data_IF_125991060107
#
_entry.id   IF_125991060107
#
_cell.length_a   1.000
_cell.length_b   1.000
_cell.length_c   1.000
_cell.angle_alpha   90.00
_cell.angle_beta   90.00
_cell.angle_gamma   90.00
#
_symmetry.space_group_name_H-M   'P 1'
#
loop_
_entity.id
_entity.type
_entity.pdbx_description
1 polymer ?
#
# COMPACT_ATOMS: atom_id res chain seq x y z
N UNK A 1 -2.56 10.46 8.87
CA UNK A 1 -1.52 9.79 9.09
C UNK A 1 -2.54 8.32 7.88
N UNK A 2 -2.17 8.21 6.72
CA UNK A 2 -2.26 7.07 5.79
C UNK A 2 -1.57 5.66 6.72
N UNK A 3 -2.63 4.81 7.25
CA UNK A 3 -1.79 3.48 8.04
C UNK A 3 -1.74 2.20 7.04
N UNK A 4 -0.58 1.32 6.81
CA UNK A 4 -0.62 0.71 5.26
C UNK A 4 -0.64 -0.60 6.55
N UNK A 5 -1.37 -1.70 5.95
CA UNK A 5 -1.65 -2.49 6.31
C UNK A 5 -1.27 -4.20 5.89
N UNK A 6 -0.44 -5.07 5.66
CA UNK A 6 -0.44 -6.10 5.42
C UNK A 6 -1.22 -7.36 6.47
N UNK A 7 -1.90 -7.91 5.68
CA UNK A 7 -1.99 -9.76 6.46
C UNK A 7 -1.85 -10.76 6.00
N UNK A 8 -0.55 -11.25 6.49
CA UNK A 8 -0.25 -12.45 6.19
C UNK A 8 -1.20 -13.51 6.47
N UNK A 9 -0.95 -14.36 5.11
CA UNK A 9 -1.97 -15.67 4.70
C UNK A 9 -0.66 -17.00 4.43
N UNK A 10 0.42 -16.65 4.36
CA UNK A 10 1.40 -17.58 4.33
C UNK A 10 2.79 -17.04 5.50
N UNK A 11 3.31 -17.91 6.12
CA UNK A 11 4.94 -17.77 6.93
C UNK A 11 5.66 -16.83 6.02
N UNK A 12 6.33 -16.07 6.58
CA UNK A 12 7.53 -14.87 6.04
C UNK A 12 8.39 -14.59 7.14
N UNK A 13 9.41 -15.46 6.70
CA UNK A 13 10.67 -15.62 7.90
C UNK A 13 11.74 -14.85 7.73
N UNK A 14 12.80 -14.69 8.20
CA UNK A 14 13.89 -13.83 8.09
C UNK A 14 14.74 -13.90 6.49
N UNK A 15 14.35 -15.33 5.95
CA UNK A 15 15.01 -15.09 4.66
C UNK A 15 13.96 -15.14 3.63
N UNK A 16 13.16 -15.37 3.67
CA UNK A 16 11.79 -15.59 2.47
C UNK A 16 11.36 -14.06 2.22
N UNK A 17 12.53 -13.23 2.08
CA UNK A 17 11.92 -11.90 1.84
C UNK A 17 10.59 -11.19 2.00
N UNK A 18 9.93 -10.11 1.39
CA UNK A 18 9.25 -9.15 1.83
C UNK A 18 9.06 -8.10 2.73
N UNK A 19 8.98 -7.39 3.35
CA UNK A 19 8.68 -6.26 4.20
C UNK A 19 9.55 -5.82 4.85
N UNK A 20 10.03 -5.42 4.22
CA UNK A 20 11.50 -4.34 5.29
C UNK A 20 10.54 -2.88 6.17
N UNK A 21 11.43 -2.73 6.95
CA UNK A 21 11.09 -1.20 7.68
C UNK A 21 11.80 -0.46 8.65
N UNK A 22 11.80 0.79 8.23
CA UNK A 22 12.85 1.36 9.07
C UNK A 22 12.24 2.24 10.09
N UNK A 23 12.56 1.33 11.39
CA UNK A 23 11.90 1.80 12.48
C UNK A 23 12.52 3.38 13.15
N UNK A 24 11.85 4.08 13.61
CA UNK A 24 11.88 5.30 13.78
C UNK A 24 12.51 6.25 12.90
N UNK A 25 11.76 5.67 11.57
CA UNK A 25 12.08 6.98 10.13
C UNK A 25 10.80 8.08 10.41
N UNK A 26 9.41 7.18 10.37
CA UNK A 26 8.23 8.11 10.63
C UNK A 26 8.77 9.51 11.09
N UNK A 27 9.00 9.55 12.05
CA UNK A 27 8.90 11.36 12.85
C UNK A 27 10.26 12.01 12.32
N UNK A 28 11.14 11.42 11.75
CA UNK A 28 11.99 12.28 10.54
C UNK A 28 11.44 12.35 9.16
N UNK A 29 10.15 12.21 8.99
CA UNK A 29 10.07 12.31 7.19
C UNK A 29 9.85 13.73 7.25
N UNK A 30 9.12 14.94 7.75
CA UNK A 30 8.87 15.99 7.46
C UNK A 30 10.52 16.93 7.35
N UNK A 31 11.38 16.68 8.19
CA UNK A 31 13.12 16.92 8.32
C UNK A 31 13.44 16.44 7.31
N UNK A 32 13.48 15.09 6.62
CA UNK A 32 14.41 14.69 5.94
C UNK A 32 13.88 14.98 4.67
N UNK A 33 12.13 15.33 4.15
CA UNK A 33 12.22 16.17 2.86
C UNK A 33 12.41 17.71 2.89
N UNK A 34 12.85 18.53 4.41
CA UNK A 34 13.16 19.47 4.11
C UNK A 34 14.51 19.95 3.85
N UNK A 35 15.64 18.90 4.18
CA UNK A 35 17.04 18.86 3.60
C UNK A 35 17.18 18.12 2.83
N UNK A 36 16.45 17.29 1.91
CA UNK A 36 16.44 16.90 0.92
C UNK A 36 15.47 16.99 0.23
N UNK A 37 14.81 18.10 -0.55
CA UNK A 37 13.59 18.36 -1.26
C UNK A 37 13.57 17.34 -2.61
N UNK A 38 12.41 16.66 -2.90
CA UNK A 38 12.42 16.06 -3.83
C UNK A 38 13.00 16.59 -5.37
N UNK A 39 13.77 16.24 -6.14
CA UNK A 39 13.49 16.61 -7.65
C UNK A 39 12.57 16.22 -8.80
N UNK A 40 11.48 17.00 -8.58
CA UNK A 40 10.23 16.73 -9.61
C UNK A 40 10.07 16.62 -10.86
N UNK A 41 11.71 16.73 -10.87
CA UNK A 41 11.36 17.23 -12.44
C UNK A 41 12.48 16.31 -13.43
N UNK A 42 12.86 15.34 -12.73
CA UNK A 42 13.81 14.23 -13.43
C UNK A 42 13.75 12.79 -12.94
N UNK A 43 13.47 12.04 -14.43
CA UNK A 43 12.70 10.87 -14.42
C UNK A 43 11.69 10.26 -14.66
N UNK A 44 11.69 9.14 -14.98
CA UNK A 44 10.51 8.90 -15.29
C UNK A 44 9.32 8.87 -14.40
N UNK A 45 9.85 8.35 -13.20
CA UNK A 45 8.88 8.09 -11.76
C UNK A 45 8.58 9.65 -11.22
N UNK A 46 9.57 10.87 -11.54
CA UNK A 46 9.29 11.63 -10.75
C UNK A 46 8.02 12.86 -11.09
N UNK A 47 7.44 12.58 -12.40
CA UNK A 47 6.31 12.89 -12.79
C UNK A 47 5.14 12.35 -12.72
N UNK A 48 4.92 10.73 -12.68
CA UNK A 48 3.71 10.35 -12.16
C UNK A 48 3.13 9.54 -11.16
N UNK A 49 4.36 9.73 -9.64
CA UNK A 49 3.55 9.01 -8.41
C UNK A 49 4.23 10.37 -7.64
N UNK A 50 3.42 11.49 -7.44
CA UNK A 50 3.74 12.08 -5.72
C UNK A 50 3.66 11.70 -4.55
N UNK A 51 3.55 10.22 -4.54
CA UNK A 51 3.03 9.28 -3.15
C UNK A 51 4.29 8.56 -3.53
N UNK A 52 5.94 8.63 -4.25
CA UNK A 52 6.74 7.88 -4.05
C UNK A 52 8.15 8.75 -4.35
N UNK A 53 9.57 8.18 -3.23
CA UNK A 53 10.61 8.42 -3.28
C UNK A 53 11.35 7.36 -3.26
N UNK A 54 12.12 7.56 -4.32
CA UNK A 54 13.21 6.55 -4.24
C UNK A 54 14.59 6.51 -3.43
N UNK A 55 14.70 6.48 -2.66
CA UNK A 55 15.42 6.43 -1.43
C UNK A 55 17.07 5.54 -1.86
N UNK A 56 18.00 6.45 -1.47
CA UNK A 56 19.42 5.56 -2.07
C UNK A 56 20.04 5.87 -0.81
N UNK A 57 21.15 4.94 -1.05
CA UNK A 57 22.41 4.42 0.23
C UNK A 57 22.97 5.58 1.14
N UNK A 58 22.64 7.01 0.91
CA UNK A 58 22.80 8.37 1.46
C UNK A 58 21.82 8.36 2.28
N UNK A 59 20.48 8.07 2.12
CA UNK A 59 19.55 8.59 2.56
C UNK A 59 19.56 7.34 3.73
N UNK A 60 19.49 6.06 3.61
CA UNK A 60 19.99 4.59 4.88
C UNK A 60 20.67 5.48 5.58
N UNK A 61 21.59 5.75 5.31
CA UNK A 61 22.74 6.09 5.64
C UNK A 61 22.14 7.41 6.95
N UNK A 62 21.82 8.66 6.38
CA UNK A 62 20.75 9.63 6.85
C UNK A 62 20.56 9.16 8.25
N UNK A 63 19.34 8.20 8.28
CA UNK A 63 18.59 7.73 8.86
C UNK A 63 19.13 7.17 9.80
N UNK A 64 20.02 6.00 9.58
CA UNK A 64 20.67 5.16 10.76
C UNK A 64 21.34 5.94 11.62
N UNK A 65 22.41 7.26 11.01
CA UNK A 65 22.90 8.25 12.25
C UNK A 65 22.23 8.74 13.05
N UNK A 66 20.53 8.91 12.38
CA UNK A 66 20.10 9.29 13.72
C UNK A 66 19.25 8.14 14.46
N UNK A 67 19.79 6.96 14.90
CA UNK A 67 19.20 5.93 15.93
C UNK A 67 18.29 5.31 14.83
N UNK A 68 18.05 5.33 13.58
CA UNK A 68 16.70 4.12 12.80
C UNK A 68 17.80 2.62 12.83
N UNK A 69 16.54 2.05 12.48
CA UNK A 69 16.93 0.95 12.28
C UNK A 69 15.83 -0.05 10.89
N UNK A 70 17.11 -0.94 10.17
CA UNK A 70 16.84 -1.91 9.35
C UNK A 70 15.89 -2.67 10.28
N UNK A 71 14.73 -2.96 9.92
CA UNK A 71 13.86 -4.19 10.43
C UNK A 71 13.45 -5.01 9.23
N UNK A 72 13.59 -6.34 9.04
CA UNK A 72 12.93 -7.19 8.78
C UNK A 72 11.93 -7.73 8.86
N UNK A 73 11.07 -7.59 8.49
CA UNK A 73 9.54 -7.87 9.33
C UNK A 73 8.85 -9.56 8.95
N UNK A 74 9.24 -10.09 9.75
CA UNK A 74 8.76 -11.43 9.84
C UNK A 74 7.31 -11.66 10.50
N UNK A 75 6.84 -12.85 9.59
CA UNK A 75 5.13 -12.68 10.24
C UNK A 75 4.71 -14.35 10.17
N UNK A 76 3.76 -14.65 10.67
CA UNK A 76 2.98 -15.99 10.74
C UNK A 76 1.77 -15.49 9.89
N UNK A 77 0.68 -17.03 9.21
CA UNK A 77 -0.05 -17.08 8.80
C UNK A 77 -0.92 -16.58 9.71
N UNK A 78 -2.10 -14.96 9.49
CA UNK A 78 -2.91 -14.49 10.43
C UNK A 78 -2.39 -13.28 10.77
N UNK A 79 -1.11 -13.40 11.25
CA UNK A 79 -0.66 -12.08 11.34
C UNK A 79 -0.70 -10.96 10.68
N UNK A 80 -1.18 -9.45 11.41
CA UNK A 80 -2.10 -8.34 10.94
C UNK A 80 -0.52 -7.21 11.55
N UNK A 81 -0.05 -7.16 10.51
CA UNK A 81 1.35 -5.57 10.18
C UNK A 81 0.64 -4.71 9.78
N UNK A 82 0.73 -3.67 10.48
CA UNK A 82 0.58 -2.27 11.01
C UNK A 82 1.93 -1.29 10.54
N UNK A 83 1.86 -0.50 9.61
CA UNK A 83 2.83 0.85 9.68
C UNK A 83 2.63 1.74 8.98
N UNK A 84 2.93 3.19 9.31
CA UNK A 84 2.58 4.53 8.99
C UNK A 84 3.88 4.75 8.22
N UNK A 85 3.21 5.04 6.97
CA UNK A 85 3.16 5.04 5.34
C UNK A 85 4.47 6.07 5.44
N UNK A 86 4.75 6.88 6.25
CA UNK A 86 6.09 8.09 6.39
C UNK A 86 6.95 6.86 6.32
N UNK A 87 7.08 5.96 6.94
CA UNK A 87 8.07 5.13 7.25
C UNK A 87 8.93 5.03 6.27
N UNK A 88 10.02 4.84 6.13
CA UNK A 88 10.52 4.08 4.90
C UNK A 88 10.92 2.79 4.98
N UNK A 89 10.61 2.35 3.90
CA UNK A 89 10.26 0.73 3.57
C UNK A 89 10.24 0.38 2.35
N UNK A 90 10.54 -0.99 2.02
CA UNK A 90 10.88 -1.41 0.80
C UNK A 90 10.75 -3.30 1.16
N UNK A 91 10.58 -3.79 -0.13
CA UNK A 91 10.83 -5.69 -0.23
C UNK A 91 11.48 -5.56 -0.30
N UNK A 92 12.54 -6.24 0.46
CA UNK A 92 13.30 -7.79 -0.47
C UNK A 92 13.06 -8.92 -0.73
N UNK A 93 13.90 -9.19 -1.50
CA UNK A 93 14.13 -10.28 -2.48
C UNK A 93 14.29 -11.56 -1.89
N UNK A 94 13.66 -12.78 -1.79
CA UNK A 94 13.51 -13.55 -1.14
C UNK A 94 14.50 -14.57 -1.48
N UNK A 95 15.61 -15.39 -0.44
CA UNK A 95 16.45 -16.15 -0.37
C UNK A 95 16.45 -17.41 -0.55
N UNK A 96 14.85 -17.96 -0.61
CA UNK A 96 14.72 -19.09 -0.28
C UNK A 96 13.07 -19.00 -1.43
N UNK A 97 12.74 -20.83 -1.53
CA UNK A 97 11.93 -21.16 -2.81
C UNK A 97 10.23 -20.79 -2.16
N UNK A 98 9.78 -20.07 -0.96
CA UNK A 98 9.13 -20.40 -0.23
C UNK A 98 7.65 -19.23 -0.91
N UNK A 99 6.47 -19.45 -1.48
CA UNK A 99 6.14 -18.48 -1.82
C UNK A 99 5.22 -18.18 -0.41
N UNK A 100 4.92 -17.10 -0.64
CA UNK A 100 4.82 -16.10 0.37
C UNK A 100 3.26 -15.52 -0.54
N UNK A 101 2.27 -15.47 0.42
CA UNK A 101 1.00 -14.32 0.21
C UNK A 101 0.33 -13.89 1.39
N UNK A 102 0.09 -12.62 1.23
CA UNK A 102 -0.44 -11.18 2.03
C UNK A 102 -1.62 -10.71 0.59
N UNK A 103 -2.18 -9.68 1.91
CA UNK A 103 -3.23 -9.20 1.78
C UNK A 103 -3.08 -7.94 2.11
N UNK A 104 -3.24 -6.84 1.69
CA UNK A 104 -3.01 -5.34 1.37
C UNK A 104 -4.27 -4.62 1.82
N UNK A 105 -4.14 -4.15 2.58
CA UNK A 105 -5.56 -3.13 3.06
C UNK A 105 -4.53 -1.66 3.28
N UNK A 106 -5.31 -0.47 3.60
CA UNK A 106 -5.10 1.16 4.03
C UNK A 106 -6.26 1.27 4.76
N UNK A 107 -5.88 2.55 5.15
CA UNK A 107 -6.56 3.12 6.65
C UNK A 107 -6.34 4.30 6.21
N UNK A 108 -7.42 5.68 6.34
CA UNK A 108 -7.46 6.79 6.70
C UNK A 108 -9.50 6.99 6.94
N UNK A 109 -9.09 8.24 8.35
CA UNK A 109 -9.84 8.33 8.71
C UNK A 109 -11.78 9.14 7.42
N UNK A 110 -12.74 8.56 7.58
CA UNK A 110 -13.85 8.84 6.56
C UNK A 110 -13.76 9.80 6.27
N UNK A 111 -13.71 10.91 7.23
CA UNK A 111 -13.60 12.78 7.30
C UNK A 111 -12.70 13.20 6.08
N UNK A 112 -11.64 12.11 6.29
CA UNK A 112 -10.53 12.88 4.69
C UNK A 112 -11.04 12.72 3.03
N UNK A 113 -12.09 12.18 3.17
CA UNK A 113 -12.61 11.70 1.86
C UNK A 113 -13.26 12.99 1.00
N UNK A 114 -13.22 13.02 -0.35
CA UNK A 114 -13.96 14.23 -0.92
C UNK A 114 -15.66 13.36 -1.04
N UNK A 115 -16.53 14.26 -1.07
CA UNK A 115 -17.83 14.30 -1.92
C UNK A 115 -17.69 13.08 -2.92
N UNK A 116 -16.32 13.71 -3.89
CA UNK A 116 -16.34 13.31 -5.46
C UNK A 116 -15.73 11.82 -5.41
N UNK A 117 -14.57 11.61 -4.53
CA UNK A 117 -13.46 10.29 -4.55
C UNK A 117 -14.58 9.43 -3.56
N UNK A 118 -15.56 9.73 -2.70
CA UNK A 118 -16.26 8.95 -2.46
C UNK A 118 -17.45 8.58 -3.23
N UNK A 119 -18.21 9.19 -4.37
CA UNK A 119 -18.98 8.53 -5.51
C UNK A 119 -18.03 7.75 -6.31
N UNK A 120 -16.28 8.26 -7.00
CA UNK A 120 -15.23 6.91 -7.56
C UNK A 120 -15.55 5.36 -6.50
N UNK A 121 -15.08 5.66 -5.21
CA UNK A 121 -15.37 4.93 -4.62
C UNK A 121 -16.51 3.42 -4.60
N UNK A 122 -17.34 4.25 -4.51
CA UNK A 122 -18.94 3.30 -5.00
C UNK A 122 -18.95 2.75 -6.31
N UNK A 123 -19.07 3.55 -6.96
CA UNK A 123 -18.62 2.84 -8.52
C UNK A 123 -17.77 1.61 -8.88
N UNK A 124 -16.56 1.61 -8.29
CA UNK A 124 -15.52 1.18 -8.59
C UNK A 124 -16.05 -0.30 -7.81
N UNK A 125 -16.21 -0.14 -6.55
CA UNK A 125 -16.83 -1.21 -5.69
C UNK A 125 -18.43 -2.04 -6.63
N UNK A 126 -19.31 -1.42 -7.06
CA UNK A 126 -20.05 -1.97 -7.94
C UNK A 126 -19.92 -2.50 -9.03
N UNK A 127 -18.19 -2.13 -10.07
CA UNK A 127 -17.75 -3.05 -10.32
C UNK A 127 -16.93 -4.31 -10.02
N UNK A 128 -16.67 -4.42 -8.86
CA UNK A 128 -16.30 -5.60 -8.39
C UNK A 128 -14.33 -5.28 -8.58
N UNK A 129 -13.92 -4.42 -8.88
CA UNK A 129 -12.74 -4.04 -8.42
C UNK A 129 -12.25 -3.54 -7.74
N UNK A 130 -10.63 -2.98 -7.61
CA UNK A 130 -9.55 -2.67 -6.45
C UNK A 130 -9.65 -1.42 -6.90
N UNK A 131 -9.30 -0.69 -5.67
CA UNK A 131 -8.82 0.94 -6.00
C UNK A 131 -7.43 1.03 -5.65
N UNK A 132 -6.82 2.19 -5.57
CA UNK A 132 -4.84 2.64 -5.48
C UNK A 132 -4.89 2.46 -3.54
N UNK A 133 -3.92 2.45 -3.50
CA UNK A 133 -3.19 2.08 -1.51
C UNK A 133 -4.24 3.75 -1.29
N UNK A 134 -4.49 4.28 -1.35
CA UNK A 134 -4.73 5.89 -0.81
C UNK A 134 -6.35 5.82 -0.49
N UNK A 135 -7.01 5.28 0.32
CA UNK A 135 -8.34 5.11 0.85
C UNK A 135 -9.39 6.41 0.58
N UNK A 136 -8.89 7.90 0.83
CA UNK A 136 -9.62 8.70 0.56
C UNK A 136 -9.26 9.71 -0.70
N UNK A 137 -7.96 9.71 -0.97
CA UNK A 137 -8.05 10.28 -2.28
C UNK A 137 -7.20 9.36 -3.71
N UNK A 138 -7.03 10.39 -4.95
CA UNK A 138 -6.16 9.33 -5.98
C UNK A 138 -6.88 8.24 -6.11
N UNK A 139 -8.49 8.16 -6.11
CA UNK A 139 -9.08 7.19 -6.13
C UNK A 139 -9.62 6.62 -7.70
N UNK A 140 -8.58 5.74 -8.06
CA UNK A 140 -8.97 5.09 -9.26
C UNK A 140 -8.53 3.40 -9.35
N UNK A 141 -9.49 2.84 -10.57
CA UNK A 141 -9.53 1.91 -10.45
C UNK A 141 -8.43 1.21 -11.31
N UNK A 142 -7.51 0.20 -11.24
CA UNK A 142 -6.83 -0.73 -12.26
C UNK A 142 -7.47 -1.39 -13.44
N UNK A 143 -8.56 -1.04 -14.05
CA UNK A 143 -9.56 -2.02 -14.76
C UNK A 143 -9.44 -3.37 -15.00
N UNK A 144 -9.58 -4.16 -16.25
CA UNK A 144 -9.40 -5.36 -16.49
C UNK A 144 -7.93 -5.94 -16.79
N UNK A 145 -7.38 -7.06 -15.94
CA UNK A 145 -6.45 -7.32 -16.75
C UNK A 145 -6.05 -7.86 -18.56
N UNK A 146 -5.32 -6.91 -18.93
CA UNK A 146 -4.73 -7.33 -19.84
C UNK A 146 -3.96 -8.25 -20.69
N UNK A 147 -3.26 -9.30 -21.37
CA UNK A 147 -2.19 -9.60 -22.02
C UNK A 147 -2.00 -9.56 -23.15
N UNK A 148 -1.13 -8.68 -23.79
CA UNK A 148 -0.65 -8.56 -25.40
C UNK A 148 -1.97 -7.91 -25.93
N UNK A 149 -2.53 -6.25 -25.19
CA UNK A 149 -3.80 -5.97 -25.51
C UNK A 149 -4.81 -6.63 -25.53
N UNK A 150 -5.01 -7.80 -25.22
CA UNK A 150 -6.18 -9.27 -25.03
C UNK A 150 -6.65 -8.71 -23.57
N UNK A 151 -8.21 -9.02 -23.49
CA UNK A 151 -8.60 -9.65 -21.85
C UNK A 151 -7.78 -11.00 -21.52
N UNK A 152 -7.13 -10.81 -20.32
CA UNK A 152 -6.76 -12.13 -19.66
C UNK A 152 -7.70 -13.02 -19.73
N UNK A 153 -7.88 -14.31 -20.22
CA UNK A 153 -8.96 -15.29 -20.05
C UNK A 153 -9.27 -15.79 -18.65
N UNK A 154 -8.33 -15.36 -17.88
CA UNK A 154 -8.99 -15.22 -16.31
C UNK A 154 -8.88 -14.56 -15.75
N UNK A 155 -9.37 -12.95 -16.12
CA UNK A 155 -10.10 -11.92 -15.58
C UNK A 155 -11.36 -12.49 -15.38
N UNK A 156 -11.60 -12.05 -14.06
CA UNK A 156 -12.87 -11.96 -13.25
C UNK A 156 -13.63 -11.08 -13.55
N UNK A 157 -14.95 -10.95 -13.65
CA UNK A 157 -15.95 -9.73 -14.02
C UNK A 157 -16.55 -9.58 -12.60
N UNK A 158 -16.46 -10.50 -12.05
CA UNK A 158 -17.13 -10.46 -10.55
C UNK A 158 -16.20 -11.54 -9.81
N UNK A 159 -15.87 -11.33 -8.24
CA UNK A 159 -15.47 -12.46 -7.31
C UNK A 159 -16.28 -13.96 -7.48
N UNK A 160 -15.26 -15.01 -7.52
CA UNK A 160 -15.51 -16.24 -7.21
C UNK A 160 -16.80 -16.26 -5.54
N UNK A 161 -16.97 -15.95 -4.94
CA UNK A 161 -17.54 -15.67 -3.98
C UNK A 161 -17.83 -14.31 -3.33
N UNK A 162 -19.22 -13.64 -3.67
CA UNK A 162 -19.72 -12.70 -3.21
C UNK A 162 -19.62 -12.49 -1.62
N UNK A 163 -19.03 -11.00 -1.48
CA UNK A 163 -19.30 -11.22 0.40
C UNK A 163 -20.72 -10.93 0.27
N UNK A 164 -21.03 -10.97 1.59
CA UNK A 164 -22.91 -10.75 2.39
C UNK A 164 -22.01 -9.08 2.49
N UNK A 165 -23.46 -8.43 2.24
CA UNK A 165 -23.85 -7.16 2.08
C UNK A 165 -24.07 -6.61 3.76
N UNK A 166 -23.26 -6.81 4.53
CA UNK A 166 -23.35 -6.28 6.32
C UNK A 166 -23.30 -4.54 6.07
N UNK A 167 -23.83 -4.59 6.87
CA UNK A 167 -24.07 -3.18 7.24
C UNK A 167 -22.35 -2.05 7.66
N UNK A 168 -21.30 -3.21 8.25
CA UNK A 168 -20.24 -2.82 8.28
C UNK A 168 -19.55 -2.64 6.54
N UNK A 169 -19.57 -3.68 5.95
CA UNK A 169 -19.22 -3.55 4.89
C UNK A 169 -19.30 -2.07 3.69
N UNK A 170 -21.10 -1.94 3.82
CA UNK A 170 -21.10 -0.92 3.38
C UNK A 170 -21.12 0.24 3.87
N UNK A 171 -21.05 0.51 5.13
CA UNK A 171 -19.90 1.76 5.93
C UNK A 171 -18.57 1.73 5.53
N UNK A 172 -17.71 0.40 5.10
CA UNK A 172 -16.59 0.74 4.65
C UNK A 172 -16.46 1.11 3.36
N UNK A 173 -16.93 0.28 2.66
CA UNK A 173 -17.31 0.68 1.08
C UNK A 173 -17.68 2.31 1.22
N UNK A 174 -18.69 2.57 1.44
CA UNK A 174 -19.03 4.07 1.71
C UNK A 174 -20.48 4.19 1.01
N UNK A 175 -21.24 3.34 1.30
CA UNK A 175 -22.19 2.94 0.69
C UNK A 175 -23.30 3.46 1.62
N UNK A 176 -22.74 3.79 2.97
CA UNK A 176 -23.66 4.12 4.17
C UNK A 176 -22.46 5.15 4.84
N UNK A 177 -22.78 5.68 5.32
CA UNK A 177 -22.34 7.36 6.49
C UNK A 177 -22.03 5.64 7.92
N UNK A 178 -20.98 6.24 8.23
CA UNK A 178 -20.69 5.76 9.75
C UNK A 178 -21.51 6.21 10.54
#
# INVERSE_FOLDING_TARGET
MLTHVRLAVSEAGPKDGGLVVMEGSAPLFEKFFKEFPPDRTKGPLAALHYDFYPFQDEDLNWYEARGCKIVKVCAEPGDLVLWDSRQMHYAVYPETDLIRTVIYTCYTPAAWISAEDLEKKKEIFHKWEATTHWPHINIHSHGKHMIDGKLDPLERAEPLEKPEMTDKLEKLVGLKPY
#
